data_IF_585816285877
#
_entry.id   IF_585816285877
#
_cell.length_a   1.000
_cell.length_b   1.000
_cell.length_c   1.000
_cell.angle_alpha   90.00
_cell.angle_beta   90.00
_cell.angle_gamma   90.00
#
_symmetry.space_group_name_H-M   'P 1'
#
loop_
_entity.id
_entity.type
_entity.pdbx_description
1 polymer ?
#
# COMPACT_ATOMS: atom_id res chain seq x y z
N UNK A 1 -65.80 37.72 3.28
CA UNK A 1 -64.21 37.87 3.91
C UNK A 1 -63.46 36.01 3.50
N UNK A 2 -62.73 36.36 2.34
CA UNK A 2 -62.45 35.25 1.72
C UNK A 2 -60.99 35.35 2.40
N UNK A 3 -60.56 34.01 2.85
CA UNK A 3 -59.02 33.65 3.39
C UNK A 3 -58.59 32.39 2.26
N UNK A 4 -57.72 32.70 1.63
CA UNK A 4 -57.01 31.93 0.55
C UNK A 4 -55.79 31.15 1.43
N UNK A 5 -56.23 29.79 1.47
CA UNK A 5 -54.92 28.42 2.01
C UNK A 5 -53.95 28.09 0.29
N UNK A 6 -53.04 29.29 1.16
CA UNK A 6 -51.88 28.83 0.15
C UNK A 6 -50.87 27.58 0.65
N UNK A 7 -50.69 26.62 -0.68
CA UNK A 7 -50.10 25.18 -0.23
C UNK A 7 -48.54 25.55 -0.30
N UNK A 8 -47.72 25.38 0.87
CA UNK A 8 -46.44 25.69 0.53
C UNK A 8 -45.70 23.55 0.52
N UNK A 9 -45.04 23.94 -1.26
CA UNK A 9 -44.54 22.72 -1.47
C UNK A 9 -43.22 22.85 -1.17
N UNK A 10 -42.79 22.42 0.32
CA UNK A 10 -41.21 21.95 0.62
C UNK A 10 -40.46 21.01 -0.39
N UNK A 11 -39.71 21.94 -1.14
CA UNK A 11 -38.84 20.48 -1.81
C UNK A 11 -37.66 20.24 -0.76
N UNK A 12 -37.56 18.77 -0.22
CA UNK A 12 -36.92 18.23 0.31
C UNK A 12 -35.82 18.24 -0.54
N UNK A 13 -34.52 19.07 -0.75
CA UNK A 13 -33.53 18.83 -1.57
C UNK A 13 -32.82 17.89 -0.30
N UNK A 14 -32.46 16.16 -0.90
CA UNK A 14 -31.99 14.83 0.07
C UNK A 14 -30.60 15.25 -0.33
N UNK A 15 -29.68 15.41 0.45
CA UNK A 15 -28.19 15.65 0.49
C UNK A 15 -27.87 13.86 0.44
N UNK A 16 -27.58 13.78 -0.71
CA UNK A 16 -27.00 11.80 -1.04
C UNK A 16 -25.45 12.52 -0.79
N UNK A 17 -25.17 12.16 0.32
CA UNK A 17 -24.04 11.42 0.95
C UNK A 17 -23.29 10.75 0.04
N UNK A 18 -22.16 11.23 -0.94
CA UNK A 18 -21.53 10.04 -1.73
C UNK A 18 -20.45 9.39 -0.67
N UNK A 19 -20.80 7.90 -0.30
CA UNK A 19 -19.85 7.68 0.58
C UNK A 19 -18.60 7.43 -0.39
N UNK A 20 -17.98 7.64 -0.07
CA UNK A 20 -16.13 7.40 -0.84
C UNK A 20 -16.49 5.61 -0.69
N UNK A 21 -16.35 4.85 -1.93
CA UNK A 21 -15.95 3.61 -1.76
C UNK A 21 -14.56 2.97 -1.14
N UNK A 22 -14.61 2.75 0.12
CA UNK A 22 -12.86 2.43 0.85
C UNK A 22 -12.93 1.06 -0.33
N UNK A 23 -12.02 1.20 -1.04
CA UNK A 23 -12.05 -0.53 -1.68
C UNK A 23 -11.47 -1.38 -0.47
N UNK A 24 -12.09 -2.07 0.13
CA UNK A 24 -11.78 -3.21 1.40
C UNK A 24 -10.80 -4.19 0.19
N UNK A 25 -9.68 -3.67 0.46
CA UNK A 25 -8.54 -4.29 -0.07
C UNK A 25 -8.19 -5.92 0.07
N UNK A 26 -7.83 -7.30 -0.87
CA UNK A 26 -7.76 -8.21 -0.96
C UNK A 26 -5.95 -8.32 -0.50
N UNK A 27 -5.17 -8.57 0.76
CA UNK A 27 -3.92 -8.01 0.78
C UNK A 27 -3.05 -9.74 0.78
N UNK A 28 -1.98 -9.88 0.06
CA UNK A 28 -1.43 -11.65 0.50
C UNK A 28 -0.01 -10.34 1.10
N UNK A 29 0.11 -11.03 2.25
CA UNK A 29 1.07 -10.51 3.26
C UNK A 29 2.08 -12.08 3.56
N UNK A 30 3.34 -11.98 2.87
CA UNK A 30 4.50 -12.86 2.79
C UNK A 30 5.13 -12.59 3.93
N UNK A 31 5.40 -14.09 4.64
CA UNK A 31 6.05 -14.62 5.63
C UNK A 31 7.56 -15.06 5.90
N UNK A 32 8.53 -14.71 6.43
CA UNK A 32 9.90 -15.05 6.13
C UNK A 32 10.35 -16.11 7.97
N UNK A 33 12.00 -15.52 7.67
CA UNK A 33 12.37 -16.09 8.80
C UNK A 33 12.43 -15.30 10.34
N UNK A 34 11.95 -13.70 9.92
CA UNK A 34 12.21 -13.04 11.05
C UNK A 34 10.73 -13.56 12.62
N UNK A 35 9.90 -13.99 12.28
CA UNK A 35 8.92 -14.62 13.36
C UNK A 35 9.14 -15.70 13.62
N UNK A 36 10.43 -16.13 13.81
CA UNK A 36 10.40 -17.10 14.72
C UNK A 36 11.25 -17.28 15.95
N UNK A 37 11.72 -16.03 16.33
CA UNK A 37 12.70 -15.85 17.14
C UNK A 37 12.06 -15.11 19.01
N UNK A 38 11.16 -16.05 19.23
CA UNK A 38 10.22 -16.65 20.50
C UNK A 38 10.00 -15.09 21.81
N UNK A 39 9.21 -14.12 21.53
CA UNK A 39 9.44 -13.04 22.27
C UNK A 39 8.29 -11.91 21.89
N UNK A 40 7.32 -12.32 22.52
CA UNK A 40 6.04 -11.52 22.35
C UNK A 40 5.58 -10.70 20.91
N UNK A 41 4.74 -11.20 20.78
CA UNK A 41 3.86 -11.18 19.03
C UNK A 41 4.60 -11.47 17.74
N UNK A 42 3.72 -12.13 16.95
CA UNK A 42 4.53 -12.61 15.47
C UNK A 42 3.55 -11.37 15.01
N UNK A 43 5.29 -10.54 13.97
CA UNK A 43 5.08 -9.57 13.53
C UNK A 43 4.29 -9.19 12.08
N UNK A 44 3.85 -11.13 11.66
CA UNK A 44 3.11 -10.87 10.21
C UNK A 44 1.41 -10.79 10.93
N UNK A 45 1.36 -11.40 12.54
CA UNK A 45 -0.23 -11.03 12.94
C UNK A 45 -0.44 -10.20 13.16
N UNK A 46 0.30 -9.49 13.53
CA UNK A 46 0.41 -7.53 14.11
C UNK A 46 0.17 -6.99 12.68
N UNK A 47 0.83 -7.32 11.71
CA UNK A 47 0.87 -6.38 10.54
C UNK A 47 -0.85 -6.65 9.93
N UNK A 48 -1.13 -7.81 9.66
CA UNK A 48 -2.24 -8.59 9.72
C UNK A 48 -3.37 -7.59 10.43
N UNK A 49 -3.68 -7.87 11.97
CA UNK A 49 -4.38 -7.15 12.69
C UNK A 49 -4.71 -5.53 12.20
N UNK A 50 -3.74 -5.32 12.12
CA UNK A 50 -3.69 -3.63 11.79
C UNK A 50 -4.18 -3.28 10.61
N UNK A 51 -4.06 -4.33 9.25
CA UNK A 51 -4.93 -3.82 8.30
C UNK A 51 -6.14 -4.35 7.93
N UNK A 52 -6.38 -5.17 8.65
CA UNK A 52 -7.89 -5.96 8.92
C UNK A 52 -8.77 -4.82 9.89
N UNK A 53 -7.61 -4.14 11.06
CA UNK A 53 -8.16 -3.06 11.38
C UNK A 53 -8.92 -1.81 10.58
N UNK A 54 -8.54 -1.31 9.43
CA UNK A 54 -8.51 -0.75 8.49
C UNK A 54 -9.52 -1.25 7.52
N UNK A 55 -9.83 -2.14 7.30
CA UNK A 55 -10.88 -2.68 6.69
C UNK A 55 -10.64 -3.80 5.24
N UNK A 56 -9.39 -4.24 5.46
CA UNK A 56 -8.90 -5.10 4.63
C UNK A 56 -9.15 -6.32 4.77
N UNK A 57 -9.14 -7.20 3.87
CA UNK A 57 -8.85 -8.65 4.49
C UNK A 57 -7.41 -8.99 3.71
N UNK A 58 -6.66 -10.02 4.47
CA UNK A 58 -5.43 -10.05 4.22
C UNK A 58 -4.95 -11.62 4.59
N UNK A 59 -4.75 -12.36 4.01
CA UNK A 59 -4.24 -13.74 3.74
C UNK A 59 -2.33 -13.71 4.00
N UNK A 60 -1.88 -14.39 5.33
CA UNK A 60 -0.02 -14.73 5.30
C UNK A 60 -0.26 -15.70 4.71
N UNK A 61 0.82 -15.81 3.68
CA UNK A 61 1.90 -17.10 2.57
C UNK A 61 2.81 -17.28 3.86
N UNK A 62 3.39 -18.29 3.82
CA UNK A 62 4.81 -18.54 4.25
C UNK A 62 5.76 -18.86 3.06
N UNK A 63 6.52 -17.79 2.62
CA UNK A 63 7.38 -17.82 1.67
C UNK A 63 8.38 -18.74 1.45
N UNK A 64 8.82 -19.13 2.92
CA UNK A 64 10.04 -19.86 2.97
C UNK A 64 10.07 -21.13 2.01
N UNK A 65 8.86 -21.53 1.98
CA UNK A 65 8.88 -22.84 1.20
C UNK A 65 8.33 -22.06 -0.71
N UNK A 66 9.50 -22.29 -1.44
CA UNK A 66 9.39 -22.04 -2.51
C UNK A 66 8.28 -22.49 -3.43
N UNK A 67 7.58 -21.62 -4.18
CA UNK A 67 6.39 -21.57 -4.91
C UNK A 67 4.91 -21.64 -4.60
N UNK A 68 5.45 -21.07 -2.99
CA UNK A 68 4.14 -20.89 -1.93
C UNK A 68 3.28 -19.85 -2.75
N UNK A 69 3.94 -18.30 -2.39
CA UNK A 69 3.60 -16.94 -3.53
C UNK A 69 2.95 -17.54 -4.39
N UNK A 70 3.65 -18.13 -5.31
CA UNK A 70 3.06 -18.42 -7.03
C UNK A 70 1.34 -19.33 -6.95
N UNK A 71 1.31 -20.25 -5.31
CA UNK A 71 0.20 -20.57 -5.45
C UNK A 71 -0.81 -20.06 -5.07
N UNK A 72 -0.18 -19.22 -3.99
CA UNK A 72 -1.25 -18.07 -3.18
C UNK A 72 -1.83 -17.19 -4.07
N UNK A 73 -1.42 -17.07 -5.05
CA UNK A 73 -1.70 -15.97 -6.15
C UNK A 73 -2.29 -16.85 -7.26
N UNK A 74 -2.13 -17.64 -7.35
CA UNK A 74 -3.17 -18.51 -8.51
C UNK A 74 -4.18 -18.95 -8.09
N UNK A 75 -5.14 -19.20 -6.77
CA UNK A 75 -5.75 -19.59 -6.18
C UNK A 75 -6.57 -18.66 -5.02
N UNK A 76 -5.88 -17.55 -5.30
CA UNK A 76 -6.75 -16.34 -4.46
C UNK A 76 -6.39 -14.96 -5.68
N UNK A 77 -8.01 -14.28 -5.57
CA UNK A 77 -7.42 -12.98 -6.13
C UNK A 77 -7.09 -11.57 -5.20
N UNK A 78 -6.00 -11.43 -5.60
CA UNK A 78 -5.77 -10.17 -4.40
C UNK A 78 -5.45 -9.07 -5.12
N UNK A 79 -5.94 -7.54 -4.53
CA UNK A 79 -5.74 -6.26 -4.79
C UNK A 79 -4.39 -5.94 -4.69
N UNK A 80 -3.80 -6.36 -3.96
CA UNK A 80 -2.14 -5.88 -2.66
C UNK A 80 -1.53 -7.15 -2.64
N UNK A 81 -0.27 -7.24 -2.93
CA UNK A 81 0.85 -7.64 -2.32
C UNK A 81 1.70 -7.49 -1.66
N UNK A 82 2.26 -7.48 -0.60
CA UNK A 82 3.31 -7.21 0.79
C UNK A 82 4.15 -8.29 1.00
N UNK A 83 5.35 -8.13 0.32
CA UNK A 83 6.20 -8.34 0.23
C UNK A 83 7.37 -7.95 1.09
N UNK A 84 7.25 -8.86 2.20
CA UNK A 84 8.07 -8.23 3.72
C UNK A 84 9.40 -8.98 3.86
N UNK A 85 10.29 -9.00 3.11
CA UNK A 85 11.67 -9.65 3.06
C UNK A 85 12.34 -8.89 3.98
N UNK A 86 12.32 -9.52 5.39
CA UNK A 86 13.36 -9.40 6.24
C UNK A 86 13.61 -11.07 6.98
N UNK A 87 14.80 -11.23 5.66
CA UNK A 87 15.74 -12.30 5.64
C UNK A 87 16.83 -11.94 4.77
N UNK A 88 18.46 -13.00 5.37
CA UNK A 88 19.03 -13.04 4.71
C UNK A 88 18.92 -14.26 3.38
N UNK A 89 18.03 -14.91 3.35
CA UNK A 89 17.84 -15.70 2.34
C UNK A 89 16.55 -16.55 1.50
N UNK A 90 17.46 -16.34 0.49
CA UNK A 90 16.67 -16.13 -0.77
C UNK A 90 15.97 -17.23 -0.55
N UNK A 91 14.21 -17.34 -0.64
CA UNK A 91 13.78 -18.51 -0.39
C UNK A 91 12.34 -18.19 -1.88
N UNK A 92 12.33 -17.36 -1.99
CA UNK A 92 11.66 -17.14 -3.36
C UNK A 92 12.38 -17.65 -4.74
N UNK A 93 11.21 -18.80 -5.29
CA UNK A 93 12.17 -19.60 -6.78
C UNK A 93 11.66 -18.59 -7.90
N UNK A 94 11.90 -19.36 -8.94
CA UNK A 94 11.44 -18.00 -10.43
C UNK A 94 10.56 -18.80 -10.32
N UNK A 95 9.26 -19.72 -9.61
CA UNK A 95 8.23 -19.57 -9.99
C UNK A 95 7.14 -18.68 -9.07
N UNK A 96 7.78 -17.91 -8.07
CA UNK A 96 7.16 -17.68 -7.15
C UNK A 96 7.23 -15.67 -7.97
N UNK A 97 8.55 -15.43 -8.33
CA UNK A 97 8.82 -14.08 -8.93
C UNK A 97 8.01 -13.86 -10.24
N UNK A 98 8.25 -15.23 -10.60
CA UNK A 98 7.54 -15.22 -12.28
C UNK A 98 5.61 -14.87 -11.88
N UNK A 99 5.21 -15.13 -10.41
CA UNK A 99 4.11 -14.84 -10.49
C UNK A 99 3.57 -13.47 -9.85
N UNK A 100 4.81 -12.71 -8.94
CA UNK A 100 4.66 -11.84 -8.49
C UNK A 100 4.51 -10.63 -9.78
N UNK A 101 5.77 -10.83 -10.82
CA UNK A 101 5.47 -10.10 -12.13
C UNK A 101 4.31 -9.92 -12.86
N UNK A 102 3.79 -11.65 -12.92
CA UNK A 102 2.25 -11.72 -13.61
C UNK A 102 1.37 -10.89 -12.71
N UNK A 103 1.73 -10.65 -11.26
CA UNK A 103 0.28 -9.94 -10.76
C UNK A 103 0.35 -8.51 -11.19
N UNK A 104 1.95 -7.62 -10.91
CA UNK A 104 2.15 -6.93 -11.49
C UNK A 104 1.17 -6.15 -12.39
N UNK A 105 1.25 -4.83 -12.70
CA UNK A 105 0.77 -4.13 -13.89
C UNK A 105 1.46 -2.42 -13.74
N UNK A 106 1.88 -1.76 -14.30
CA UNK A 106 2.55 -0.68 -14.86
C UNK A 106 1.33 0.44 -14.02
N UNK A 107 0.26 0.36 -14.19
CA UNK A 107 -1.11 1.14 -13.89
C UNK A 107 -1.26 1.03 -12.22
N UNK A 108 -0.61 0.09 -12.00
CA UNK A 108 -1.04 0.06 -10.22
C UNK A 108 0.53 0.96 -9.36
N UNK A 109 -0.13 0.77 -7.96
CA UNK A 109 0.90 1.29 -7.13
C UNK A 109 1.75 0.37 -6.81
N UNK A 110 3.22 1.15 -6.43
CA UNK A 110 4.38 0.26 -5.84
C UNK A 110 5.06 1.36 -4.82
N UNK A 111 5.20 0.54 -3.79
CA UNK A 111 5.72 1.20 -3.06
C UNK A 111 7.42 0.67 -2.19
N UNK A 112 8.23 0.81 -2.23
CA UNK A 112 9.50 0.27 -1.59
C UNK A 112 10.12 0.70 -0.51
N UNK A 113 10.37 0.21 0.69
CA UNK A 113 10.32 -0.17 2.01
C UNK A 113 11.72 -0.41 2.66
N UNK A 114 13.08 0.56 2.39
CA UNK A 114 14.01 -0.09 2.61
C UNK A 114 14.31 0.08 4.45
N UNK A 115 13.65 0.56 5.15
CA UNK A 115 13.44 0.34 6.67
C UNK A 115 12.83 -0.32 7.22
N UNK A 116 12.07 -1.59 6.63
CA UNK A 116 11.35 -2.29 7.21
C UNK A 116 11.73 -3.43 8.68
N UNK A 117 13.05 -3.05 8.37
CA UNK A 117 13.73 -3.87 9.48
C UNK A 117 14.13 -2.94 10.73
N UNK A 118 13.18 -1.80 10.83
CA UNK A 118 13.39 -0.75 12.17
C UNK A 118 13.67 -1.57 13.47
N UNK A 119 14.65 -1.23 14.15
CA UNK A 119 14.33 -1.38 15.81
C UNK A 119 13.00 -1.44 16.37
N UNK A 120 12.63 -0.12 15.87
CA UNK A 120 11.47 0.12 16.32
C UNK A 120 9.65 -0.69 15.41
N UNK A 121 10.01 -1.79 14.02
CA UNK A 121 8.84 -2.33 13.78
C UNK A 121 8.70 -3.59 14.32
N UNK A 122 7.29 -3.05 15.22
CA UNK A 122 6.76 -3.80 16.32
C UNK A 122 4.97 -4.38 16.25
N UNK A 123 5.16 -3.86 15.16
CA UNK A 123 3.75 -4.04 14.91
C UNK A 123 2.33 -3.39 15.98
N UNK A 124 3.04 -2.60 16.56
CA UNK A 124 2.23 -1.67 17.63
C UNK A 124 2.91 -0.39 17.99
N UNK A 125 3.94 0.40 17.24
CA UNK A 125 4.25 1.46 17.19
C UNK A 125 3.07 2.19 15.98
N UNK A 126 2.13 3.24 17.12
CA UNK A 126 1.30 4.00 16.28
C UNK A 126 2.08 4.56 14.70
N UNK A 127 3.25 5.03 14.68
CA UNK A 127 3.61 5.92 13.04
C UNK A 127 3.54 4.21 12.51
N UNK A 128 4.18 3.46 12.63
CA UNK A 128 3.93 1.94 12.08
C UNK A 128 3.08 1.85 11.36
N UNK A 129 1.96 1.43 12.03
CA UNK A 129 0.26 1.27 12.07
C UNK A 129 -0.08 2.34 10.94
N UNK A 130 0.17 3.35 11.14
CA UNK A 130 -0.08 4.21 10.52
C UNK A 130 0.26 4.63 8.81
N UNK A 131 1.75 4.21 9.12
CA UNK A 131 2.54 3.72 7.44
C UNK A 131 2.16 2.76 6.99
N UNK A 132 2.28 1.44 7.56
CA UNK A 132 1.17 0.29 6.94
C UNK A 132 -0.17 0.61 6.66
N UNK A 133 -0.65 1.26 7.17
CA UNK A 133 -2.45 1.78 6.64
C UNK A 133 -2.35 3.16 5.35
N UNK A 134 -1.50 3.96 5.56
CA UNK A 134 -1.45 4.80 4.74
C UNK A 134 -1.09 4.00 3.23
N UNK A 135 0.04 3.08 3.13
CA UNK A 135 0.89 2.28 1.98
C UNK A 135 -0.51 1.49 1.25
N UNK A 136 -1.15 0.91 2.15
CA UNK A 136 -2.73 -0.34 2.05
C UNK A 136 -3.31 1.01 1.21
N UNK A 137 -4.16 1.91 1.49
CA UNK A 137 -5.06 2.57 0.97
C UNK A 137 -4.35 3.29 -0.43
N UNK A 138 -3.15 3.86 -0.18
CA UNK A 138 -2.38 4.83 -1.51
C UNK A 138 -2.09 3.30 -2.72
N UNK A 139 -2.57 2.40 -2.17
CA UNK A 139 -2.35 1.14 -3.23
C UNK A 139 -4.05 0.86 -3.82
N UNK A 140 -4.56 0.90 -2.73
CA UNK A 140 -5.99 1.07 -3.28
C UNK A 140 -6.40 1.64 -4.28
N UNK A 141 -6.15 2.86 -3.93
CA UNK A 141 -6.68 4.37 -4.46
C UNK A 141 -5.90 4.19 -6.21
N UNK A 142 -4.62 3.43 -6.20
CA UNK A 142 -3.82 3.23 -7.24
C UNK A 142 -4.70 1.64 -8.24
N UNK A 143 -5.59 1.57 -7.70
CA UNK A 143 -6.32 0.29 -8.33
C UNK A 143 -5.47 -1.44 -7.41
N UNK A 144 -4.98 -0.96 -6.58
CA UNK A 144 -3.99 -2.54 -6.33
C UNK A 144 -2.47 -2.40 -6.37
N UNK A 145 -1.77 -3.35 -5.78
CA UNK A 145 0.32 -2.89 -6.12
C UNK A 145 0.52 -3.38 -5.47
N UNK A 146 2.19 -2.92 -5.37
CA UNK A 146 2.88 -4.14 -4.16
C UNK A 146 3.58 -3.06 -3.14
N UNK A 147 4.00 -3.53 -2.09
CA UNK A 147 4.70 -3.29 -1.44
C UNK A 147 6.20 -4.03 -0.52
N UNK A 148 7.07 -3.60 -1.41
CA UNK A 148 8.26 -4.02 -1.11
C UNK A 148 9.20 -3.69 0.14
N UNK A 149 8.80 -4.65 1.14
CA UNK A 149 9.53 -4.22 2.53
C UNK A 149 10.33 -4.75 2.88
N UNK A 150 12.00 -3.87 3.06
CA UNK A 150 12.99 -4.83 3.50
C UNK A 150 14.13 -4.12 4.35
N UNK A 151 15.08 -4.68 4.02
CA UNK A 151 16.22 -3.45 4.66
C UNK A 151 17.21 -3.33 4.03
N UNK A 152 18.92 -3.87 3.52
CA UNK A 152 19.94 -3.12 2.57
C UNK A 152 20.51 -4.37 1.74
N UNK A 153 21.03 -3.59 0.80
CA UNK A 153 21.84 -4.26 -0.11
C UNK A 153 23.34 -5.04 0.05
N UNK A 154 24.16 -6.09 0.27
CA UNK A 154 23.13 -7.02 -0.59
C UNK A 154 22.94 -8.37 0.51
N UNK A 155 22.51 -7.79 2.25
CA UNK A 155 22.25 -8.89 2.73
C UNK A 155 21.14 -9.68 3.05
N UNK A 156 20.28 -8.48 3.08
CA UNK A 156 18.83 -8.17 3.31
C UNK A 156 17.98 -8.16 1.96
N UNK A 157 18.58 -7.87 0.78
CA UNK A 157 17.62 -7.89 -0.88
C UNK A 157 17.31 -8.98 -1.20
N UNK A 158 17.93 -10.31 -0.71
CA UNK A 158 17.59 -11.51 -1.38
C UNK A 158 16.67 -11.99 -2.30
N UNK A 159 15.66 -11.43 -1.64
CA UNK A 159 14.45 -11.84 -2.33
C UNK A 159 13.25 -10.54 -2.87
N UNK A 160 13.50 -9.08 -2.60
CA UNK A 160 12.89 -7.84 -2.90
C UNK A 160 13.88 -7.67 -4.18
N UNK A 161 15.11 -7.90 -4.30
CA UNK A 161 16.17 -7.48 -5.24
C UNK A 161 15.50 -8.33 -6.60
N UNK A 162 15.49 -9.41 -6.87
CA UNK A 162 15.07 -10.32 -7.95
C UNK A 162 13.58 -9.61 -7.87
N UNK A 163 12.71 -9.46 -7.27
CA UNK A 163 11.31 -9.58 -7.75
C UNK A 163 11.08 -7.67 -8.31
N UNK A 164 12.21 -6.50 -7.97
CA UNK A 164 12.02 -5.49 -8.57
C UNK A 164 13.36 -5.21 -9.82
N UNK A 165 13.79 -6.40 -10.06
CA UNK A 165 14.49 -6.33 -11.42
C UNK A 165 13.30 -6.85 -12.17
N UNK A 166 12.41 -8.08 -11.92
CA UNK A 166 11.18 -8.79 -12.58
C UNK A 166 10.13 -7.69 -12.91
N UNK A 167 9.86 -6.87 -11.93
CA UNK A 167 9.13 -5.91 -12.57
C UNK A 167 9.55 -4.69 -12.96
N UNK A 168 11.07 -4.30 -13.77
CA UNK A 168 11.62 -3.84 -14.32
C UNK A 168 11.79 -2.56 -13.72
N UNK A 169 11.75 -2.59 -12.24
CA UNK A 169 11.95 -1.17 -11.63
C UNK A 169 13.71 -1.50 -10.37
N UNK A 170 14.64 0.00 -10.56
CA UNK A 170 16.13 -0.10 -10.33
C UNK A 170 15.80 -1.16 -8.94
N UNK A 171 17.02 -1.55 -8.46
CA UNK A 171 17.24 -2.51 -7.39
C UNK A 171 17.64 -1.41 -5.80
N UNK A 172 17.40 -2.16 -4.85
CA UNK A 172 17.92 -1.46 -3.78
C UNK A 172 19.21 -1.64 -3.77
N UNK A 173 20.32 -0.44 -2.95
CA UNK A 173 21.32 -0.73 -3.09
C UNK A 173 22.31 -0.01 -1.75
N UNK A 174 23.69 -0.32 -1.44
CA UNK A 174 24.17 0.08 0.04
C UNK A 174 23.53 -0.18 0.96
N UNK A 175 24.13 0.09 2.14
CA UNK A 175 24.03 -0.16 3.51
C UNK A 175 24.32 1.39 3.94
N UNK A 176 23.45 1.72 5.00
CA UNK A 176 23.54 3.28 5.27
C UNK A 176 22.88 2.84 6.91
N UNK A 177 23.49 3.71 7.67
CA UNK A 177 23.08 3.79 9.14
C UNK A 177 22.81 5.36 9.73
N UNK A 178 22.10 6.60 8.51
CA UNK A 178 21.86 7.49 8.77
C UNK A 178 20.42 7.76 9.25
N UNK A 179 20.27 8.37 10.39
CA UNK A 179 18.91 8.95 11.17
C UNK A 179 18.09 9.64 10.08
N UNK A 180 16.91 9.71 10.02
CA UNK A 180 15.94 10.34 9.18
C UNK A 180 15.80 11.71 9.58
N UNK A 181 15.77 12.51 9.00
CA UNK A 181 15.97 14.18 8.87
C UNK A 181 15.25 14.59 7.31
N UNK A 182 14.97 14.08 6.54
CA UNK A 182 13.83 14.25 5.92
C UNK A 182 12.39 13.70 5.37
N UNK A 183 11.94 13.81 5.65
CA UNK A 183 10.22 13.50 5.52
C UNK A 183 9.26 14.80 4.57
N UNK A 184 8.84 14.50 3.78
CA UNK A 184 8.30 15.74 2.87
C UNK A 184 6.69 15.93 3.20
N UNK A 185 6.02 16.63 4.20
CA UNK A 185 4.91 16.82 5.09
C UNK A 185 3.80 17.11 4.22
N UNK A 186 3.90 17.07 2.59
CA UNK A 186 2.88 16.60 2.05
C UNK A 186 2.68 15.12 1.26
N UNK A 187 3.30 14.09 2.09
CA UNK A 187 3.32 12.90 1.81
C UNK A 187 2.42 12.01 2.16
N UNK A 188 1.46 11.20 1.43
CA UNK A 188 -0.12 10.79 2.08
C UNK A 188 0.81 9.47 3.01
N UNK A 189 1.87 8.96 2.95
CA UNK A 189 2.47 7.96 3.47
C UNK A 189 3.15 8.31 4.79
N UNK A 190 3.25 9.58 5.00
CA UNK A 190 3.23 9.99 6.24
C UNK A 190 2.06 10.57 7.06
N UNK A 191 1.04 10.72 6.96
CA UNK A 191 -0.34 11.06 7.28
C UNK A 191 -0.41 10.27 8.90
N UNK A 192 -0.34 11.08 9.63
CA UNK A 192 -0.40 10.02 11.40
C UNK A 192 0.89 9.54 11.54
N UNK A 193 1.90 9.93 11.05
CA UNK A 193 3.56 9.30 11.24
C UNK A 193 4.12 10.44 11.60
N UNK A 194 4.77 9.85 12.92
CA UNK A 194 6.21 10.71 13.22
C UNK A 194 7.06 9.95 12.37
N UNK A 195 7.82 10.74 11.92
CA UNK A 195 8.93 10.38 11.30
C UNK A 195 10.33 9.82 11.77
N UNK A 196 10.74 10.79 12.69
CA UNK A 196 11.47 9.70 14.00
C UNK A 196 11.10 8.94 15.04
N UNK A 197 10.02 8.70 14.74
CA UNK A 197 9.52 7.40 15.40
C UNK A 197 10.27 6.01 14.71
N UNK A 198 9.78 6.30 13.08
CA UNK A 198 10.25 4.98 12.38
C UNK A 198 11.48 4.58 11.72
N UNK A 199 12.51 5.70 12.15
CA UNK A 199 13.75 5.36 11.99
C UNK A 199 15.23 6.22 12.93
N UNK A 200 15.13 6.12 13.91
CA UNK A 200 15.96 6.83 14.70
C UNK A 200 17.59 6.93 14.38
N UNK A 201 18.46 6.35 13.25
CA UNK A 201 19.79 5.55 12.59
C UNK A 201 20.24 4.46 14.06
N UNK A 202 21.31 4.51 13.53
CA UNK A 202 22.64 3.51 14.14
C UNK A 202 22.11 1.72 13.31
N UNK A 203 21.14 1.90 12.88
CA UNK A 203 20.92 0.14 12.41
C UNK A 203 21.38 0.34 10.81
N UNK A 204 20.86 -0.91 10.27
CA UNK A 204 21.28 -0.53 8.82
C UNK A 204 19.87 -0.77 7.92
N UNK A 205 19.67 0.94 6.38
CA UNK A 205 18.63 0.57 5.66
C UNK A 205 19.78 0.71 4.51
N UNK A 206 18.75 0.12 3.27
CA UNK A 206 19.08 0.01 1.97
C UNK A 206 18.84 1.72 1.58
N UNK A 207 19.10 2.12 0.06
CA UNK A 207 18.67 3.13 -0.27
C UNK A 207 17.51 2.53 -1.63
N UNK A 208 15.56 3.24 -1.59
CA UNK A 208 15.66 2.48 -2.55
C UNK A 208 15.39 3.63 -3.94
N UNK A 209 14.46 2.84 -5.09
CA UNK A 209 14.86 3.64 -6.08
C UNK A 209 14.43 4.66 -6.60
N UNK A 210 14.64 5.89 -7.27
CA UNK A 210 13.89 6.75 -7.46
C UNK A 210 14.31 7.73 -8.95
N UNK A 211 13.08 8.63 -9.75
CA UNK A 211 13.42 8.92 -10.46
C UNK A 211 12.47 7.60 -11.73
N UNK A 212 12.43 7.75 -12.97
CA UNK A 212 12.40 7.23 -14.45
C UNK A 212 12.79 5.63 -14.01
N UNK A 213 12.16 4.61 -13.75
CA UNK A 213 12.38 3.35 -13.42
C UNK A 213 12.59 2.36 -15.26
N UNK A 214 12.88 1.56 -15.43
CA UNK A 214 13.33 0.93 -16.69
C UNK A 214 12.46 0.48 -17.50
N UNK A 215 10.83 0.35 -16.45
CA UNK A 215 9.67 0.04 -16.83
C UNK A 215 8.93 1.56 -17.41
N UNK A 216 9.60 2.67 -17.31
CA UNK A 216 8.78 3.80 -17.89
C UNK A 216 7.95 4.39 -16.40
N UNK A 217 8.03 3.50 -15.04
CA UNK A 217 7.33 4.80 -14.20
C UNK A 217 7.92 5.37 -13.49
N UNK A 218 7.84 6.32 -12.79
CA UNK A 218 8.28 7.39 -11.85
C UNK A 218 8.37 7.13 -10.67
N UNK A 219 9.46 7.27 -10.03
CA UNK A 219 9.50 6.64 -8.29
C UNK A 219 10.06 7.85 -7.51
N UNK A 220 8.86 8.33 -6.72
CA UNK A 220 9.17 9.44 -6.41
C UNK A 220 9.50 8.96 -4.38
N UNK A 221 10.71 10.38 -4.14
CA UNK A 221 11.03 9.60 -2.84
C UNK A 221 9.65 10.26 -1.54
N UNK A 222 9.47 9.81 -0.50
CA UNK A 222 8.76 10.34 0.63
C UNK A 222 9.28 10.59 1.89
N UNK A 223 10.25 9.62 2.14
CA UNK A 223 10.88 9.49 3.24
C UNK A 223 12.77 9.20 3.16
N UNK A 224 13.31 10.00 3.76
CA UNK A 224 14.55 10.02 3.59
C UNK A 224 15.93 10.81 4.75
N UNK A 225 16.89 10.64 4.32
CA UNK A 225 17.85 11.50 4.94
C UNK A 225 18.72 12.09 3.72
N UNK A 226 18.60 13.78 4.21
CA UNK A 226 19.18 14.67 3.50
C UNK A 226 20.50 15.14 3.64
N UNK A 227 21.54 15.55 3.42
CA UNK A 227 23.21 15.27 3.64
C UNK A 227 23.26 16.61 3.02
N UNK A 228 22.57 17.83 3.39
CA UNK A 228 23.02 19.36 2.05
C UNK A 228 22.73 18.93 0.61
N UNK A 229 21.46 18.61 0.81
CA UNK A 229 20.17 18.85 -0.57
C UNK A 229 20.65 17.09 -1.67
N UNK A 230 22.04 16.47 -0.90
CA UNK A 230 21.60 15.20 -1.59
C UNK A 230 20.95 13.91 -0.62
N UNK A 231 19.22 13.81 -0.79
CA UNK A 231 19.03 12.65 -0.04
C UNK A 231 18.90 11.36 -1.20
N UNK A 232 19.28 10.63 0.39
CA UNK A 232 19.11 9.07 0.89
C UNK A 232 17.62 8.79 0.47
N UNK A 233 17.07 8.17 -0.49
CA UNK A 233 15.94 7.79 -0.59
C UNK A 233 16.08 6.39 0.75
N UNK A 234 14.46 6.47 1.53
CA UNK A 234 14.72 5.20 2.42
C UNK A 234 13.20 4.63 1.34
N UNK A 235 12.31 5.24 1.26
CA UNK A 235 10.97 4.85 1.26
C UNK A 235 10.22 5.85 -0.35
N UNK A 236 10.15 5.08 -1.34
CA UNK A 236 10.22 5.54 -2.77
C UNK A 236 8.62 4.82 -2.76
N UNK A 237 7.96 5.74 -3.67
CA UNK A 237 6.30 5.02 -4.18
C UNK A 237 6.74 5.19 -5.98
N UNK A 238 5.43 4.59 -6.94
CA UNK A 238 5.32 5.21 -8.12
C UNK A 238 4.34 6.22 -8.01
N UNK A 239 3.48 7.12 -6.89
CA UNK A 239 2.62 7.94 -6.92
C UNK A 239 3.24 9.44 -6.06
N UNK A 240 3.09 10.40 -6.84
CA UNK A 240 3.52 11.43 -6.15
C UNK A 240 3.43 11.69 -4.36
N UNK A 241 3.89 12.85 -3.80
CA UNK A 241 3.50 13.42 -2.85
C UNK A 241 2.10 13.11 -1.95
N UNK A 242 1.14 13.70 -3.01
CA UNK A 242 -0.33 13.93 -2.71
C UNK A 242 -0.83 12.89 -3.19
N UNK A 243 -0.27 11.64 -3.48
CA UNK A 243 -0.86 10.08 -3.26
C UNK A 243 -1.88 9.87 -4.54
N UNK A 244 -2.12 8.59 -5.41
CA UNK A 244 -2.55 8.80 -6.51
C UNK A 244 -3.73 9.88 -6.57
N UNK A 245 -4.00 10.49 -7.73
CA UNK A 245 -5.61 11.01 -8.14
C UNK A 245 -6.04 9.59 -7.90
N UNK A 246 -7.52 9.56 -7.56
CA UNK A 246 -8.36 8.58 -7.67
C UNK A 246 -8.86 8.11 -8.76
N UNK A 247 -9.49 7.16 -9.52
CA UNK A 247 -9.92 6.75 -10.76
C UNK A 247 -11.43 7.26 -10.38
N UNK A 248 -11.91 7.81 -11.33
CA UNK A 248 -13.48 7.67 -11.04
C UNK A 248 -13.93 6.56 -11.31
N UNK A 249 -14.34 5.71 -10.50
CA UNK A 249 -15.29 5.11 -10.47
C UNK A 249 -16.66 4.88 -11.28
N UNK A 250 -16.80 4.00 -12.13
CA UNK A 250 -18.21 4.63 -12.86
C UNK A 250 -19.00 4.84 -12.02
N UNK A 251 -20.28 5.99 -11.82
CA UNK A 251 -20.91 5.43 -11.27
C UNK A 251 -21.85 4.26 -11.51
N UNK A 252 -22.97 3.40 -10.31
CA UNK A 252 -23.98 3.11 -10.76
C UNK A 252 -25.08 3.65 -11.39
N UNK A 253 -25.01 3.49 -13.09
CA UNK A 253 -25.49 4.54 -13.86
C UNK A 253 -27.08 5.05 -13.67
N UNK A 254 -27.04 5.98 -13.30
CA UNK A 254 -28.54 6.86 -13.10
C UNK A 254 -29.86 6.63 -14.17
N UNK A 255 -29.27 6.10 -15.01
CA UNK A 255 -29.93 5.55 -16.08
C UNK A 255 -31.27 4.44 -15.67
N UNK A 256 -30.57 3.55 -14.33
CA UNK A 256 -31.40 2.32 -13.70
C UNK A 256 -32.70 3.44 -13.00
N UNK A 257 -32.33 4.44 -11.96
CA UNK A 257 -33.46 4.51 -11.70
C UNK A 257 -34.30 5.73 -12.15
N UNK A 258 -34.08 6.58 -13.19
CA UNK A 258 -34.91 6.91 -14.43
C UNK A 258 -35.93 5.74 -14.91
N UNK A 259 -35.18 4.78 -15.04
CA UNK A 259 -35.94 3.74 -15.84
C UNK A 259 -37.38 2.86 -15.13
N UNK A 260 -37.10 2.91 -13.69
CA UNK A 260 -37.88 2.48 -12.14
C UNK A 260 -38.93 3.59 -12.24
N UNK A 261 -38.61 5.14 -12.42
CA UNK A 261 -39.43 6.26 -11.61
C UNK A 261 -40.57 6.11 -13.07
N UNK A 262 -40.20 5.61 -14.39
CA UNK A 262 -41.26 6.40 -15.62
C UNK A 262 -41.97 4.88 -15.30
N UNK A 263 -41.50 3.61 -14.90
CA UNK A 263 -42.34 2.53 -14.87
C UNK A 263 -43.38 2.85 -14.17
N UNK A 264 -42.95 3.21 -12.49
CA UNK A 264 -43.86 3.59 -11.95
C UNK A 264 -45.02 4.47 -12.06
N UNK A 265 -44.74 5.40 -12.88
CA UNK A 265 -45.82 6.50 -12.96
C UNK A 265 -46.57 5.90 -14.01
N UNK A 266 -46.69 4.80 -14.91
CA UNK A 266 -47.32 4.32 -15.91
C UNK A 266 -48.38 3.44 -15.08
N UNK A 267 -47.99 3.15 -13.68
CA UNK A 267 -49.04 1.92 -13.11
C UNK A 267 -49.62 2.57 -12.10
N UNK A 268 -50.00 3.66 -11.72
CA UNK A 268 -50.41 4.60 -10.93
C UNK A 268 -51.54 5.56 -12.08
N UNK A 269 -52.62 4.67 -12.34
CA UNK A 269 -54.11 5.34 -12.99
C UNK A 269 -54.96 4.56 -12.44
#
# INVERSE_FOLDING_TARGET
MKIKSIFSSALMLGATTLASQSFAGNILLTEFDFASGGGSSDIYIDMKTNLEADGHTVDIVDARGGGNVASALGSTSYDQVFLFDLTSTAHLNAADISAIDSFWDPSKGVVVDTRSYGYHFQGNDPSEVALLQNVAESLDLSGGGLWIGTDHDSAWTQNANPVLSAIGIDTITGSFSNPVNFADPTSVLLDGVTPTDLWGGGMSVGRAPVGIQPNGIEMFIHFGNDDGGRVLPYISASFDLQGPVPTPVPEPGTLALLGFGLVGLAYSR
#
